data_IF_109491403428
#
_entry.id   IF_109491403428
#
_cell.length_a   1.000
_cell.length_b   1.000
_cell.length_c   1.000
_cell.angle_alpha   90.00
_cell.angle_beta   90.00
_cell.angle_gamma   90.00
#
_symmetry.space_group_name_H-M   'P 1'
#
loop_
_entity.id
_entity.type
_entity.pdbx_description
1 polymer ?
2 non-polymer ?
3 water ?
#
# COMPACT_ATOMS: atom_id res chain seq x y z
N UNK A 1 -0.02 26.65 7.81
CA UNK A 1 -0.29 25.54 6.85
C UNK A 1 0.65 25.67 5.65
N UNK A 2 0.93 24.55 4.96
CA UNK A 2 1.70 24.56 3.70
C UNK A 2 0.64 24.60 2.60
N UNK A 3 1.05 25.37 1.47
CA UNK A 3 -0.01 25.55 0.46
C UNK A 3 -0.24 24.28 -0.37
N UNK A 4 0.86 23.58 -0.62
CA UNK A 4 0.87 22.46 -1.58
C UNK A 4 1.52 21.28 -0.88
N UNK A 5 0.88 20.71 0.17
CA UNK A 5 1.50 19.63 0.94
C UNK A 5 1.80 18.46 0.00
N UNK A 6 2.98 17.83 0.13
CA UNK A 6 3.37 16.77 -0.81
C UNK A 6 3.00 15.38 -0.28
N UNK A 7 2.43 15.27 0.92
CA UNK A 7 2.01 13.96 1.45
C UNK A 7 1.09 14.23 2.62
N UNK A 8 0.59 13.18 3.25
CA UNK A 8 -0.38 13.38 4.35
C UNK A 8 0.33 13.82 5.63
N UNK A 9 1.65 13.76 5.72
CA UNK A 9 2.40 14.29 6.88
C UNK A 9 2.42 15.82 6.80
N UNK A 10 2.57 16.38 5.63
CA UNK A 10 2.56 17.84 5.46
C UNK A 10 1.12 18.35 5.57
N UNK A 11 0.13 17.53 5.21
CA UNK A 11 -1.30 17.90 5.28
C UNK A 11 -1.78 17.87 6.70
N UNK A 12 -1.11 17.12 7.58
CA UNK A 12 -1.55 16.86 8.97
C UNK A 12 -1.01 17.98 9.83
N UNK A 13 0.26 18.32 9.61
CA UNK A 13 0.97 19.41 10.33
C UNK A 13 0.28 20.73 9.95
N UNK A 14 -0.45 20.72 8.81
CA UNK A 14 -1.45 21.78 8.43
C UNK A 14 -2.62 21.73 9.41
N UNK A 15 -2.49 21.00 10.52
CA UNK A 15 -3.43 20.98 11.66
C UNK A 15 -4.60 20.01 11.48
N UNK A 16 -4.78 19.47 10.26
CA UNK A 16 -5.96 18.63 9.89
C UNK A 16 -5.76 17.21 10.46
N UNK A 17 -6.50 16.85 11.52
CA UNK A 17 -6.23 15.67 12.38
C UNK A 17 -7.25 14.56 12.12
N UNK A 18 -8.24 14.80 11.26
CA UNK A 18 -9.33 13.87 10.93
C UNK A 18 -8.88 13.02 9.75
N UNK A 19 -8.97 11.72 9.86
CA UNK A 19 -8.73 10.85 8.69
C UNK A 19 -9.76 11.18 7.62
N UNK A 20 -9.38 11.02 6.36
CA UNK A 20 -10.32 11.22 5.24
C UNK A 20 -9.60 11.75 4.03
N UNK A 21 -10.32 12.37 3.09
CA UNK A 21 -9.75 12.75 1.79
C UNK A 21 -9.07 14.11 1.88
N UNK A 22 -7.85 14.17 1.37
CA UNK A 22 -7.05 15.41 1.29
C UNK A 22 -6.42 15.53 -0.09
N UNK A 23 -6.20 16.76 -0.51
CA UNK A 23 -5.40 17.01 -1.69
C UNK A 23 -3.93 17.08 -1.31
N UNK A 24 -3.10 16.30 -1.97
CA UNK A 24 -1.64 16.51 -1.96
C UNK A 24 -1.17 16.92 -3.35
N UNK A 25 0.10 17.30 -3.41
CA UNK A 25 0.70 17.89 -4.61
C UNK A 25 2.06 17.27 -4.81
N UNK A 26 2.20 16.46 -5.85
CA UNK A 26 3.48 15.73 -6.02
C UNK A 26 4.61 16.75 -6.23
N UNK A 27 5.69 16.58 -5.47
CA UNK A 27 6.85 17.50 -5.50
C UNK A 27 6.42 18.92 -5.08
N UNK A 28 5.30 19.07 -4.36
CA UNK A 28 4.78 20.40 -3.96
C UNK A 28 4.37 21.26 -5.14
N UNK A 29 4.10 20.65 -6.28
CA UNK A 29 3.74 21.35 -7.55
C UNK A 29 2.21 21.46 -7.60
N UNK A 30 1.71 22.67 -7.67
CA UNK A 30 0.25 22.98 -7.72
C UNK A 30 -0.38 22.37 -8.97
N UNK A 31 0.40 22.02 -9.99
CA UNK A 31 -0.14 21.37 -11.21
C UNK A 31 -0.12 19.84 -11.10
N UNK A 32 0.24 19.27 -9.93
CA UNK A 32 0.28 17.81 -9.75
C UNK A 32 -0.56 17.44 -8.54
N UNK A 33 -1.78 17.95 -8.50
CA UNK A 33 -2.75 17.65 -7.43
C UNK A 33 -3.15 16.20 -7.53
N UNK A 34 -3.31 15.58 -6.36
CA UNK A 34 -3.75 14.18 -6.23
C UNK A 34 -4.63 14.08 -5.00
N UNK A 35 -5.80 13.48 -5.12
CA UNK A 35 -6.66 13.26 -3.92
C UNK A 35 -6.21 11.95 -3.27
N UNK A 36 -5.96 12.00 -1.97
CA UNK A 36 -5.56 10.75 -1.27
C UNK A 36 -6.43 10.59 -0.04
N UNK A 37 -6.49 9.36 0.45
CA UNK A 37 -7.04 9.12 1.81
C UNK A 37 -5.87 9.16 2.79
N UNK A 38 -5.95 10.06 3.76
CA UNK A 38 -4.98 10.20 4.88
C UNK A 38 -5.51 9.50 6.12
N UNK A 39 -4.75 8.51 6.62
CA UNK A 39 -4.96 7.92 7.96
C UNK A 39 -4.19 8.79 8.93
N UNK A 40 -4.94 9.61 9.68
CA UNK A 40 -4.34 10.63 10.56
C UNK A 40 -4.33 10.11 12.02
N UNK A 41 -4.71 8.85 12.25
CA UNK A 41 -4.80 8.33 13.66
C UNK A 41 -3.78 7.21 13.94
N UNK A 42 -3.49 6.32 12.99
CA UNK A 42 -2.59 5.17 13.25
C UNK A 42 -1.15 5.65 13.53
N UNK A 43 -0.56 5.19 14.64
CA UNK A 43 0.85 5.50 15.04
C UNK A 43 1.23 6.93 14.61
N UNK A 44 0.54 7.93 15.13
CA UNK A 44 0.89 9.36 14.96
C UNK A 44 0.31 10.00 13.69
N UNK A 45 -0.30 9.22 12.81
CA UNK A 45 -0.98 9.76 11.60
C UNK A 45 -0.04 10.11 10.47
N UNK A 46 -0.51 10.96 9.57
CA UNK A 46 0.27 11.46 8.44
C UNK A 46 0.47 10.44 7.35
N UNK A 47 -0.33 9.39 7.31
CA UNK A 47 -0.16 8.28 6.35
C UNK A 47 -1.04 8.47 5.11
N UNK A 48 -0.44 8.39 3.92
CA UNK A 48 -1.18 8.18 2.67
C UNK A 48 -1.56 6.71 2.64
N UNK A 49 -2.86 6.43 2.63
CA UNK A 49 -3.28 5.02 2.40
C UNK A 49 -3.23 4.76 0.90
N UNK A 50 -2.63 3.66 0.52
CA UNK A 50 -2.55 3.33 -0.93
C UNK A 50 -3.23 2.02 -1.27
N UNK A 51 -3.62 1.24 -0.29
CA UNK A 51 -4.42 -0.01 -0.51
C UNK A 51 -5.39 -0.10 0.64
N UNK A 52 -6.63 -0.40 0.33
CA UNK A 52 -7.59 -0.79 1.38
C UNK A 52 -8.41 -1.99 0.89
N UNK A 53 -8.44 -3.04 1.71
CA UNK A 53 -9.37 -4.18 1.53
C UNK A 53 -10.26 -4.21 2.78
N UNK A 54 -11.55 -4.40 2.61
CA UNK A 54 -12.46 -4.38 3.79
C UNK A 54 -13.76 -5.14 3.53
N UNK A 55 -14.16 -5.40 2.30
CA UNK A 55 -15.50 -6.01 2.08
C UNK A 55 -15.63 -6.80 0.78
N UNK A 56 -14.65 -6.83 -0.13
CA UNK A 56 -14.75 -7.65 -1.35
C UNK A 56 -15.63 -7.04 -2.43
N UNK A 57 -16.06 -5.79 -2.29
CA UNK A 57 -16.99 -5.19 -3.30
C UNK A 57 -16.15 -4.81 -4.55
N UNK A 58 -14.87 -4.48 -4.43
CA UNK A 58 -14.06 -4.00 -5.57
C UNK A 58 -13.23 -5.13 -6.18
N UNK A 59 -13.04 -5.13 -7.49
CA UNK A 59 -12.25 -6.13 -8.24
C UNK A 59 -10.77 -5.74 -8.23
N UNK A 60 -9.90 -6.58 -7.67
CA UNK A 60 -8.43 -6.32 -7.69
C UNK A 60 -7.74 -7.12 -8.77
N UNK A 61 -8.49 -7.93 -9.52
CA UNK A 61 -7.87 -8.68 -10.61
C UNK A 61 -7.90 -7.80 -11.85
N UNK A 62 -6.99 -6.85 -11.88
CA UNK A 62 -6.98 -5.78 -12.89
C UNK A 62 -5.66 -5.78 -13.60
N UNK A 63 -5.64 -5.08 -14.73
CA UNK A 63 -4.49 -5.09 -15.66
C UNK A 63 -3.42 -4.07 -15.27
N UNK A 64 -2.33 -4.11 -16.01
CA UNK A 64 -1.15 -3.26 -15.78
C UNK A 64 -1.61 -1.81 -15.75
N UNK A 65 -2.34 -1.36 -16.77
CA UNK A 65 -2.70 0.08 -16.87
C UNK A 65 -3.49 0.47 -15.62
N UNK A 66 -4.36 -0.41 -15.13
CA UNK A 66 -5.17 -0.10 -13.92
C UNK A 66 -4.27 -0.01 -12.70
N UNK A 67 -3.35 -0.97 -12.54
CA UNK A 67 -2.39 -0.89 -11.42
C UNK A 67 -1.47 0.32 -11.53
N UNK A 68 -1.09 0.74 -12.74
CA UNK A 68 -0.25 1.94 -12.89
C UNK A 68 -1.03 3.18 -12.49
N UNK A 69 -2.32 3.24 -12.84
CA UNK A 69 -3.14 4.48 -12.68
C UNK A 69 -3.87 4.55 -11.35
N UNK A 70 -4.20 3.42 -10.73
CA UNK A 70 -5.06 3.39 -9.56
C UNK A 70 -6.47 3.10 -9.96
N UNK A 71 -7.27 2.65 -9.00
CA UNK A 71 -8.69 2.32 -9.21
C UNK A 71 -9.38 2.27 -7.85
N UNK A 72 -10.69 2.35 -7.88
CA UNK A 72 -11.56 2.14 -6.73
C UNK A 72 -12.01 3.42 -6.08
N UNK A 73 -12.59 3.29 -4.90
CA UNK A 73 -13.20 4.37 -4.11
C UNK A 73 -12.28 4.56 -2.92
N UNK A 74 -11.64 5.72 -2.84
CA UNK A 74 -10.72 6.10 -1.73
C UNK A 74 -11.33 5.88 -0.36
N UNK A 75 -12.62 6.07 -0.25
CA UNK A 75 -13.33 5.98 1.05
C UNK A 75 -13.58 4.52 1.44
N UNK A 76 -13.42 3.60 0.49
CA UNK A 76 -13.74 2.16 0.64
C UNK A 76 -12.53 1.36 0.12
N UNK A 77 -12.72 0.43 -0.81
CA UNK A 77 -11.62 -0.39 -1.33
C UNK A 77 -11.02 0.26 -2.57
N UNK A 78 -9.69 0.33 -2.61
CA UNK A 78 -9.01 1.03 -3.70
C UNK A 78 -7.53 0.67 -3.70
N UNK A 79 -6.93 1.06 -4.82
CA UNK A 79 -5.48 0.99 -5.08
C UNK A 79 -5.05 2.36 -5.59
N UNK A 80 -4.06 3.00 -4.96
CA UNK A 80 -3.67 4.39 -5.33
C UNK A 80 -3.02 4.51 -6.72
N UNK A 81 -2.34 3.48 -7.19
CA UNK A 81 -1.60 3.58 -8.44
C UNK A 81 -0.11 3.56 -8.28
N UNK A 82 0.56 2.74 -9.06
CA UNK A 82 2.03 2.58 -9.02
C UNK A 82 2.73 3.86 -9.49
N UNK A 83 2.16 4.57 -10.45
CA UNK A 83 2.82 5.82 -10.88
C UNK A 83 2.81 6.84 -9.74
N UNK A 84 1.67 6.94 -9.04
CA UNK A 84 1.55 7.80 -7.85
C UNK A 84 2.58 7.35 -6.83
N UNK A 85 2.67 6.05 -6.57
CA UNK A 85 3.55 5.56 -5.49
C UNK A 85 4.99 5.86 -5.87
N UNK A 86 5.34 5.69 -7.13
CA UNK A 86 6.73 5.99 -7.56
C UNK A 86 7.00 7.48 -7.27
N UNK A 87 6.11 8.36 -7.74
CA UNK A 87 6.34 9.82 -7.65
C UNK A 87 6.39 10.24 -6.18
N UNK A 88 5.55 9.68 -5.31
CA UNK A 88 5.55 10.05 -3.85
C UNK A 88 6.88 9.55 -3.28
N UNK A 89 7.23 8.29 -3.50
CA UNK A 89 8.41 7.71 -2.80
C UNK A 89 9.71 8.32 -3.32
N UNK A 90 9.69 8.97 -4.49
CA UNK A 90 10.85 9.68 -5.06
C UNK A 90 11.08 11.01 -4.34
N UNK A 91 10.12 11.53 -3.58
CA UNK A 91 10.15 12.89 -2.95
C UNK A 91 11.06 12.93 -1.74
N UNK A 92 11.41 11.79 -1.20
CA UNK A 92 12.19 11.70 0.04
C UNK A 92 12.27 10.27 0.52
N UNK A 93 12.66 10.07 1.77
CA UNK A 93 12.76 8.72 2.36
C UNK A 93 11.43 8.40 3.01
N UNK A 94 10.69 7.43 2.48
CA UNK A 94 9.37 7.05 3.05
C UNK A 94 9.50 5.70 3.78
N UNK A 95 8.56 5.53 4.72
CA UNK A 95 8.34 4.28 5.48
C UNK A 95 6.98 3.70 5.06
N UNK A 96 6.89 2.37 5.00
CA UNK A 96 5.65 1.61 4.75
C UNK A 96 5.06 1.14 6.07
N UNK A 97 3.75 1.26 6.24
CA UNK A 97 3.03 0.61 7.32
C UNK A 97 1.91 -0.23 6.72
N UNK A 98 1.75 -1.43 7.24
CA UNK A 98 0.66 -2.32 6.86
C UNK A 98 -0.13 -2.57 8.13
N UNK A 99 -1.43 -2.31 8.05
CA UNK A 99 -2.38 -2.62 9.15
C UNK A 99 -3.31 -3.73 8.73
N UNK A 100 -3.40 -4.77 9.57
CA UNK A 100 -4.21 -5.97 9.24
C UNK A 100 -5.21 -6.18 10.38
N UNK A 101 -6.40 -6.63 10.03
CA UNK A 101 -7.41 -6.99 11.04
C UNK A 101 -8.27 -8.13 10.52
N UNK A 102 -8.52 -9.14 11.37
CA UNK A 102 -9.26 -10.32 10.92
C UNK A 102 -9.96 -10.86 12.17
N UNK A 103 -11.27 -10.91 12.13
CA UNK A 103 -12.08 -11.44 13.26
C UNK A 103 -11.54 -10.88 14.57
N UNK A 104 -11.39 -9.56 14.61
CA UNK A 104 -11.06 -8.79 15.83
C UNK A 104 -9.59 -8.77 16.15
N UNK A 105 -8.80 -9.64 15.54
CA UNK A 105 -7.35 -9.69 15.81
C UNK A 105 -6.66 -8.66 14.92
N UNK A 106 -5.67 -7.95 15.43
CA UNK A 106 -4.92 -6.96 14.62
C UNK A 106 -3.44 -7.28 14.64
N UNK A 107 -2.76 -6.87 13.59
CA UNK A 107 -1.31 -6.94 13.53
C UNK A 107 -0.84 -5.83 12.61
N UNK A 108 0.46 -5.55 12.63
CA UNK A 108 0.99 -4.50 11.75
C UNK A 108 2.42 -4.86 11.40
N UNK A 109 2.88 -4.22 10.35
CA UNK A 109 4.27 -4.29 9.89
C UNK A 109 4.67 -2.86 9.50
N UNK A 110 5.90 -2.46 9.89
CA UNK A 110 6.49 -1.18 9.46
C UNK A 110 7.81 -1.55 8.80
N UNK A 111 8.08 -0.90 7.69
CA UNK A 111 9.37 -0.99 7.02
C UNK A 111 9.90 0.42 6.91
N UNK A 112 11.03 0.65 7.58
CA UNK A 112 11.64 2.00 7.69
C UNK A 112 12.06 2.58 6.35
N UNK A 113 12.30 1.75 5.34
CA UNK A 113 12.61 2.24 3.99
C UNK A 113 11.67 1.57 3.03
N UNK A 114 10.98 2.37 2.23
CA UNK A 114 10.01 1.89 1.23
C UNK A 114 10.06 2.78 0.02
N UNK A 115 10.27 2.16 -1.12
CA UNK A 115 10.23 2.93 -2.38
C UNK A 115 9.67 2.05 -3.47
N UNK A 116 9.15 2.71 -4.50
CA UNK A 116 8.62 2.04 -5.71
C UNK A 116 9.28 2.73 -6.90
N UNK A 117 9.96 1.94 -7.72
CA UNK A 117 10.69 2.52 -8.86
C UNK A 117 9.75 2.94 -9.97
N UNK A 118 10.27 3.51 -11.04
CA UNK A 118 9.39 4.03 -12.11
C UNK A 118 9.06 2.90 -13.08
N UNK A 119 8.29 3.23 -14.10
CA UNK A 119 7.79 2.23 -15.06
C UNK A 119 8.93 1.47 -15.75
N UNK A 120 10.08 2.10 -15.97
CA UNK A 120 11.23 1.48 -16.66
C UNK A 120 11.82 0.40 -15.73
N UNK A 121 11.52 0.46 -14.43
CA UNK A 121 11.92 -0.60 -13.44
C UNK A 121 10.81 -1.64 -13.22
N UNK A 122 9.71 -1.56 -13.98
CA UNK A 122 8.43 -2.26 -13.75
C UNK A 122 8.05 -2.04 -12.28
N UNK A 123 8.22 -0.80 -11.82
CA UNK A 123 7.76 -0.35 -10.48
C UNK A 123 8.40 -1.23 -9.40
N UNK A 124 9.72 -1.38 -9.44
CA UNK A 124 10.53 -2.25 -8.52
C UNK A 124 10.24 -1.86 -7.07
N UNK A 125 10.01 -2.85 -6.22
CA UNK A 125 9.75 -2.64 -4.78
C UNK A 125 11.07 -2.61 -4.03
N UNK A 126 11.27 -1.63 -3.13
CA UNK A 126 12.32 -1.67 -2.08
C UNK A 126 11.59 -1.62 -0.73
N UNK A 127 11.82 -2.59 0.15
CA UNK A 127 11.28 -2.59 1.53
C UNK A 127 12.41 -3.10 2.42
N UNK A 128 12.80 -2.30 3.39
CA UNK A 128 13.87 -2.70 4.32
C UNK A 128 13.45 -2.20 5.70
N UNK A 129 14.05 -2.77 6.73
CA UNK A 129 13.94 -2.20 8.07
C UNK A 129 12.61 -2.55 8.73
N UNK A 130 12.35 -3.83 8.89
CA UNK A 130 11.09 -4.37 9.45
C UNK A 130 11.01 -4.17 10.96
N UNK A 131 9.81 -3.83 11.39
CA UNK A 131 9.39 -4.01 12.78
C UNK A 131 7.91 -4.35 12.74
N UNK A 132 7.42 -5.02 13.76
CA UNK A 132 6.00 -5.18 13.98
C UNK A 132 5.60 -6.54 14.48
N UNK A 133 4.32 -6.85 14.33
CA UNK A 133 3.68 -8.04 14.91
C UNK A 133 3.15 -8.99 13.85
N UNK A 134 3.06 -8.55 12.59
CA UNK A 134 2.46 -9.42 11.55
C UNK A 134 3.46 -10.46 11.07
N UNK A 135 4.75 -10.25 11.30
CA UNK A 135 5.81 -11.08 10.73
C UNK A 135 6.30 -10.50 9.42
N UNK A 136 7.61 -10.61 9.18
CA UNK A 136 8.27 -9.95 8.03
C UNK A 136 7.99 -10.77 6.75
N UNK A 137 6.83 -10.56 6.15
CA UNK A 137 6.40 -11.30 4.92
C UNK A 137 6.76 -10.50 3.66
N UNK A 138 7.08 -9.21 3.76
CA UNK A 138 7.55 -8.43 2.60
C UNK A 138 9.01 -8.73 2.27
N UNK A 139 9.84 -9.24 3.20
CA UNK A 139 11.27 -9.47 2.90
C UNK A 139 11.36 -10.32 1.63
N UNK A 140 10.50 -11.35 1.53
CA UNK A 140 10.50 -12.30 0.41
C UNK A 140 10.37 -11.55 -0.92
N UNK A 141 9.62 -10.45 -0.90
CA UNK A 141 9.23 -9.67 -2.09
C UNK A 141 10.25 -8.57 -2.42
N UNK A 142 11.19 -8.27 -1.52
CA UNK A 142 12.10 -7.11 -1.71
C UNK A 142 12.83 -7.20 -3.04
N UNK A 143 12.86 -6.07 -3.78
CA UNK A 143 13.58 -5.90 -5.04
C UNK A 143 12.81 -6.44 -6.22
N UNK A 144 11.61 -6.97 -6.03
CA UNK A 144 10.86 -7.55 -7.16
C UNK A 144 10.08 -6.48 -7.95
N UNK A 145 9.98 -6.67 -9.26
CA UNK A 145 9.11 -5.82 -10.10
C UNK A 145 7.65 -6.18 -9.79
N UNK A 146 6.76 -5.30 -10.23
CA UNK A 146 5.31 -5.54 -10.10
C UNK A 146 4.91 -6.45 -11.24
N UNK A 147 3.87 -7.23 -11.01
CA UNK A 147 3.30 -8.20 -12.00
C UNK A 147 1.79 -8.10 -11.99
N UNK A 148 1.21 -7.99 -13.19
CA UNK A 148 -0.22 -8.17 -13.45
C UNK A 148 -0.33 -9.31 -14.47
N UNK A 149 -1.55 -9.77 -14.70
CA UNK A 149 -1.80 -10.94 -15.59
C UNK A 149 -1.26 -10.60 -16.98
N UNK A 150 -1.25 -9.32 -17.37
CA UNK A 150 -0.92 -8.94 -18.77
C UNK A 150 0.52 -8.42 -18.88
N UNK A 151 1.32 -8.46 -17.80
CA UNK A 151 2.75 -8.09 -17.84
C UNK A 151 3.49 -8.96 -16.81
N UNK A 159 3.12 -17.18 -14.62
CA UNK A 159 2.65 -15.82 -14.21
C UNK A 159 1.81 -15.97 -12.93
N UNK A 160 2.30 -15.37 -11.86
CA UNK A 160 1.71 -15.47 -10.51
C UNK A 160 0.37 -14.74 -10.43
N UNK A 161 0.25 -13.61 -11.14
CA UNK A 161 -0.95 -12.77 -11.13
C UNK A 161 -2.10 -13.59 -11.71
N UNK A 162 -1.80 -14.24 -12.81
CA UNK A 162 -2.76 -15.13 -13.50
C UNK A 162 -3.11 -16.29 -12.57
N UNK A 163 -2.11 -16.98 -12.02
CA UNK A 163 -2.27 -18.23 -11.23
C UNK A 163 -3.13 -17.97 -10.01
N UNK A 164 -2.88 -16.84 -9.30
CA UNK A 164 -3.60 -16.46 -8.05
C UNK A 164 -4.70 -15.39 -8.35
N UNK A 165 -4.91 -14.95 -9.59
CA UNK A 165 -5.97 -13.98 -9.96
C UNK A 165 -5.85 -12.73 -9.06
N UNK A 166 -4.63 -12.21 -8.90
CA UNK A 166 -4.34 -10.97 -8.16
C UNK A 166 -3.30 -10.13 -8.89
N UNK A 167 -2.55 -9.30 -8.17
CA UNK A 167 -1.46 -8.46 -8.69
C UNK A 167 -0.55 -8.18 -7.51
N UNK A 168 0.74 -8.11 -7.72
CA UNK A 168 1.69 -7.84 -6.62
C UNK A 168 3.10 -7.74 -7.18
N UNK A 169 4.04 -7.42 -6.32
CA UNK A 169 5.48 -7.60 -6.57
C UNK A 169 5.83 -9.08 -6.40
N UNK A 170 5.23 -9.94 -7.23
CA UNK A 170 5.37 -11.38 -7.10
C UNK A 170 6.80 -11.87 -7.37
N UNK A 171 7.12 -12.97 -6.71
CA UNK A 171 8.38 -13.71 -6.85
C UNK A 171 8.01 -15.10 -7.36
N UNK A 172 7.85 -16.10 -6.49
CA UNK A 172 7.45 -17.45 -7.01
C UNK A 172 6.71 -18.23 -5.93
N UNK A 173 5.57 -17.72 -5.45
CA UNK A 173 4.90 -16.52 -5.94
C UNK A 173 4.80 -15.46 -4.83
N UNK A 174 4.31 -15.84 -3.64
CA UNK A 174 4.05 -14.78 -2.65
C UNK A 174 4.08 -15.27 -1.21
N UNK A 175 4.43 -14.34 -0.32
CA UNK A 175 4.06 -14.43 1.11
C UNK A 175 3.09 -13.30 1.49
N UNK A 176 2.98 -12.29 0.67
CA UNK A 176 1.98 -11.22 0.79
C UNK A 176 1.14 -11.21 -0.48
N UNK A 177 -0.18 -11.19 -0.34
CA UNK A 177 -1.10 -11.18 -1.50
C UNK A 177 -2.28 -10.25 -1.20
N UNK A 178 -2.03 -9.01 -0.76
CA UNK A 178 -3.12 -8.16 -0.24
C UNK A 178 -4.04 -7.65 -1.35
N UNK A 179 -3.69 -7.85 -2.63
CA UNK A 179 -4.57 -7.55 -3.78
C UNK A 179 -5.13 -8.86 -4.32
N UNK A 180 -5.21 -9.89 -3.48
CA UNK A 180 -5.79 -11.17 -3.89
C UNK A 180 -7.29 -11.18 -3.82
N UNK A 181 -7.87 -12.36 -3.97
CA UNK A 181 -9.33 -12.50 -4.04
C UNK A 181 -9.93 -12.48 -2.64
N UNK A 182 -10.87 -11.57 -2.42
CA UNK A 182 -11.48 -11.33 -1.10
C UNK A 182 -12.26 -12.57 -0.61
N UNK A 183 -12.03 -12.93 0.64
CA UNK A 183 -12.66 -14.06 1.35
C UNK A 183 -12.32 -15.42 0.76
N UNK A 184 -11.26 -15.54 -0.03
CA UNK A 184 -10.91 -16.84 -0.68
C UNK A 184 -9.87 -17.54 0.20
N UNK A 185 -10.29 -18.55 0.95
CA UNK A 185 -9.40 -19.27 1.90
C UNK A 185 -8.68 -20.41 1.20
N UNK A 186 -8.90 -20.62 -0.10
CA UNK A 186 -8.12 -21.65 -0.83
C UNK A 186 -6.65 -21.23 -0.85
N UNK A 187 -5.75 -22.19 -0.77
CA UNK A 187 -4.27 -21.96 -0.67
C UNK A 187 -3.79 -20.86 -1.63
N UNK A 188 -3.27 -19.76 -1.07
CA UNK A 188 -2.55 -18.71 -1.82
C UNK A 188 -3.50 -17.87 -2.70
N UNK A 189 -4.82 -18.07 -2.63
CA UNK A 189 -5.79 -17.36 -3.51
C UNK A 189 -6.28 -16.05 -2.88
N UNK A 190 -6.15 -15.88 -1.57
CA UNK A 190 -6.87 -14.84 -0.82
C UNK A 190 -5.97 -13.70 -0.39
N UNK A 191 -6.50 -12.89 0.47
CA UNK A 191 -5.84 -11.67 0.97
C UNK A 191 -4.90 -12.16 2.06
N UNK A 192 -3.68 -12.58 1.67
CA UNK A 192 -2.81 -13.35 2.58
C UNK A 192 -1.67 -12.47 3.12
N UNK A 193 -1.29 -12.73 4.38
CA UNK A 193 -0.02 -12.29 4.96
C UNK A 193 0.56 -13.51 5.67
N UNK A 194 1.43 -14.19 4.98
CA UNK A 194 1.69 -15.60 5.33
C UNK A 194 2.18 -15.74 6.78
N UNK A 195 3.05 -14.82 7.23
CA UNK A 195 3.74 -15.03 8.52
C UNK A 195 2.84 -14.52 9.66
N UNK A 196 1.62 -14.14 9.36
CA UNK A 196 0.55 -13.88 10.35
C UNK A 196 -0.49 -14.99 10.27
N UNK A 197 -1.09 -15.22 9.11
CA UNK A 197 -2.27 -16.12 9.03
C UNK A 197 -2.14 -17.16 7.94
N UNK A 198 -0.97 -17.31 7.34
CA UNK A 198 -0.74 -18.40 6.40
C UNK A 198 -1.40 -18.19 5.06
N UNK A 199 -1.49 -19.28 4.31
CA UNK A 199 -1.94 -19.19 2.91
C UNK A 199 -3.39 -19.69 2.77
N UNK A 200 -4.02 -20.16 3.84
CA UNK A 200 -5.38 -20.71 3.78
C UNK A 200 -6.31 -19.89 4.68
N UNK A 201 -6.04 -18.60 4.80
CA UNK A 201 -6.86 -17.68 5.62
C UNK A 201 -6.80 -16.31 4.96
N UNK A 202 -7.90 -15.91 4.34
CA UNK A 202 -8.03 -14.60 3.68
C UNK A 202 -8.35 -13.55 4.72
N UNK A 203 -7.57 -12.48 4.79
CA UNK A 203 -7.71 -11.46 5.84
C UNK A 203 -8.85 -10.49 5.50
N UNK A 204 -9.70 -10.21 6.49
CA UNK A 204 -10.89 -9.35 6.31
C UNK A 204 -10.51 -7.92 5.95
N UNK A 205 -9.54 -7.35 6.66
CA UNK A 205 -9.19 -5.93 6.53
C UNK A 205 -7.70 -5.73 6.39
N UNK A 206 -7.31 -4.98 5.37
CA UNK A 206 -5.87 -4.71 5.15
C UNK A 206 -5.74 -3.29 4.62
N UNK A 207 -4.79 -2.56 5.18
CA UNK A 207 -4.36 -1.27 4.58
C UNK A 207 -2.85 -1.25 4.41
N UNK A 208 -2.38 -0.70 3.31
CA UNK A 208 -0.94 -0.35 3.14
C UNK A 208 -0.85 1.16 3.04
N UNK A 209 0.12 1.77 3.71
CA UNK A 209 0.18 3.25 3.77
C UNK A 209 1.63 3.70 3.88
N UNK A 210 1.89 4.97 3.59
CA UNK A 210 3.28 5.48 3.59
C UNK A 210 3.34 6.90 4.12
N UNK A 211 4.48 7.23 4.69
CA UNK A 211 4.75 8.62 5.13
C UNK A 211 6.26 8.75 5.25
N UNK A 212 6.79 9.96 5.41
CA UNK A 212 8.24 10.11 5.55
C UNK A 212 8.76 9.37 6.78
N UNK A 213 9.88 8.67 6.60
CA UNK A 213 10.44 7.87 7.70
C UNK A 213 10.82 8.80 8.86
N UNK A 214 11.15 10.05 8.58
CA UNK A 214 11.61 10.99 9.64
C UNK A 214 10.44 11.62 10.39
N UNK A 215 9.19 11.27 10.06
CA UNK A 215 7.98 11.82 10.71
C UNK A 215 8.00 11.61 12.22
N UNK A 216 8.54 10.46 12.64
CA UNK A 216 8.60 9.99 14.03
C UNK A 216 9.33 11.01 14.90
N UNK A 217 10.12 11.90 14.33
CA UNK A 217 10.87 12.85 15.19
C UNK A 217 11.05 14.22 14.54
N UNK A 218 10.07 14.71 13.78
CA UNK A 218 10.32 15.88 12.88
C UNK A 218 10.09 17.25 13.57
X LIG B 1 -8.94 5.81 -10.20
X LIG B 1 -10.75 5.28 -11.72
X LIG B 1 -8.37 5.96 -8.82
X LIG B 1 -9.19 5.65 -7.67
X LIG B 1 -8.63 5.74 -6.40
X LIG B 1 -7.30 6.18 -6.23
X LIG B 1 -6.53 6.43 -7.37
X LIG B 1 -9.90 5.77 -12.85
X LIG B 1 -10.25 5.08 -14.14
X LIG B 1 -8.41 5.74 -12.61
X LIG B 1 -7.09 6.34 -8.60
X LIG B 1 -7.99 6.36 -11.27
X LIG B 1 -10.36 5.88 -10.37
X LIG B 1 -6.74 6.43 -4.92
X LIG B 1 -6.33 6.65 -3.85
#
# INVERSE_FOLDING_TARGET
SMPFPKDCSQAMLNGDTTSGLYTIYLNGDKAQALEVFCDMTSDGGGWIVFLRRKNGRENFYQNWKAYAAGFGDRREEFWLGLDNLNKITAQGQYELRVDLRDHGETAFAVYDKFSVGDAKTRYKLKVEGYSGTAGDSMAYHNGRSFSTFDKDTDSAITNCALSYKGAFWYRNCHRVNLMGRYGDNNHSQGVNWFHWKGHEHSIQFAEMKLRPSNFRNLEG
RXJ N1 C4 C5 C6 C7 C8 C10 N C C1 C11 C2 C3 C9 N2
#
